data_IF_312277285339
#
_entry.id   IF_312277285339
#
_cell.length_a   1.000
_cell.length_b   1.000
_cell.length_c   1.000
_cell.angle_alpha   90.00
_cell.angle_beta   90.00
_cell.angle_gamma   90.00
#
_symmetry.space_group_name_H-M   'P 1'
#
loop_
_entity.id
_entity.type
_entity.pdbx_description
1 polymer ?
#
# COMPACT_ATOMS: atom_id res chain seq x y z
N UNK A 1 -10.28 -0.25 -5.48
CA UNK A 1 -9.46 -0.80 -4.53
C UNK A 1 -9.73 -1.85 -3.24
N UNK A 2 -9.11 -3.09 -2.82
CA UNK A 2 -9.94 -3.57 -1.95
C UNK A 2 -8.81 -3.01 -0.43
N UNK A 3 -9.82 -2.53 0.56
CA UNK A 3 -9.22 -1.91 1.68
C UNK A 3 -9.05 -3.39 2.86
N UNK A 4 -8.08 -3.90 3.26
CA UNK A 4 -8.18 -4.81 4.02
C UNK A 4 -7.95 -3.85 5.57
N UNK A 5 -8.94 -4.64 6.64
CA UNK A 5 -8.65 -4.38 8.02
C UNK A 5 -7.07 -4.85 8.35
N UNK A 6 -6.51 -4.75 9.46
CA UNK A 6 -5.93 -5.10 10.29
C UNK A 6 -5.50 -6.99 10.35
N UNK A 7 -6.72 -7.42 10.77
CA UNK A 7 -6.91 -8.49 11.01
C UNK A 7 -6.66 -9.29 9.63
N UNK A 8 -7.23 -8.88 8.67
CA UNK A 8 -7.47 -9.49 6.85
C UNK A 8 -5.75 -9.49 6.39
N UNK A 9 -5.32 -8.38 7.10
CA UNK A 9 -3.40 -8.43 6.47
C UNK A 9 -2.66 -8.91 7.20
N UNK A 10 -2.91 -9.53 8.27
CA UNK A 10 -2.23 -10.53 9.59
C UNK A 10 -2.65 -11.97 8.93
N UNK A 11 -3.72 -12.23 8.34
CA UNK A 11 -4.34 -13.50 8.13
C UNK A 11 -3.22 -13.62 6.37
N UNK A 12 -3.62 -12.76 5.66
CA UNK A 12 -3.36 -12.68 4.43
C UNK A 12 -1.72 -13.20 4.45
N UNK A 13 -0.49 -12.59 5.62
CA UNK A 13 0.34 -12.61 5.41
C UNK A 13 1.10 -14.04 6.13
N UNK A 14 0.16 -14.73 7.31
CA UNK A 14 0.47 -15.69 7.97
C UNK A 14 0.04 -17.09 6.78
N UNK A 15 -0.70 -16.61 6.08
CA UNK A 15 -1.34 -17.62 4.86
C UNK A 15 0.15 -17.95 3.92
N UNK A 16 0.41 -16.87 3.35
CA UNK A 16 1.28 -16.54 2.57
C UNK A 16 2.71 -16.90 2.72
N UNK A 17 3.18 -16.77 4.57
CA UNK A 17 4.39 -17.74 4.71
C UNK A 17 4.10 -18.63 4.86
N UNK A 18 3.16 -19.65 5.21
CA UNK A 18 3.11 -21.14 5.18
C UNK A 18 3.07 -21.90 3.70
N UNK A 19 2.45 -20.98 2.76
CA UNK A 19 2.23 -21.18 1.66
C UNK A 19 3.64 -21.17 0.21
N UNK A 20 4.20 -20.25 0.65
CA UNK A 20 4.85 -19.54 -0.22
C UNK A 20 6.22 -18.94 0.16
N UNK A 21 6.31 -18.78 1.52
CA UNK A 21 7.06 -17.61 2.42
C UNK A 21 6.32 -16.20 2.50
N UNK A 22 7.62 -15.13 2.81
CA UNK A 22 7.09 -14.05 2.93
C UNK A 22 7.24 -13.15 1.47
N UNK A 23 7.88 -13.76 0.68
CA UNK A 23 8.12 -13.50 -1.05
C UNK A 23 6.72 -12.68 -1.29
N UNK A 24 5.39 -13.52 -1.44
CA UNK A 24 4.06 -12.42 -2.35
C UNK A 24 3.68 -11.11 -1.03
N UNK A 25 3.81 -11.25 0.10
CA UNK A 25 3.45 -9.90 1.01
C UNK A 25 4.55 -9.03 0.13
N UNK A 26 5.77 -9.47 -0.13
CA UNK A 26 7.16 -8.14 0.10
C UNK A 26 6.60 -8.01 -1.61
N UNK A 27 6.09 -8.69 -2.45
CA UNK A 27 5.70 -8.05 -3.89
C UNK A 27 4.51 -7.21 -3.93
N UNK A 28 3.45 -7.07 -2.93
CA UNK A 28 2.25 -6.46 -3.17
C UNK A 28 2.58 -5.43 -2.20
N UNK A 29 3.71 -5.30 -1.42
CA UNK A 29 4.20 -4.09 -0.45
C UNK A 29 4.99 -3.11 -1.64
N UNK A 30 5.65 -3.62 -2.62
CA UNK A 30 6.44 -3.32 -3.22
C UNK A 30 5.20 -2.83 -4.69
N UNK A 31 4.78 -3.34 -5.09
CA UNK A 31 3.93 -3.18 -5.71
C UNK A 31 3.07 -1.68 -5.10
N UNK A 32 2.43 -1.58 -4.19
CA UNK A 32 1.76 -0.71 -3.45
C UNK A 32 2.91 0.43 -3.38
N UNK A 33 3.75 0.26 -2.92
CA UNK A 33 5.00 1.29 -3.29
C UNK A 33 5.38 2.11 -4.71
N UNK A 34 5.38 1.27 -5.65
CA UNK A 34 5.44 1.80 -6.91
C UNK A 34 4.01 2.40 -7.84
N UNK A 35 3.17 2.13 -6.84
CA UNK A 35 1.79 2.74 -7.10
C UNK A 35 1.76 4.12 -6.58
N UNK A 36 2.52 4.42 -5.36
CA UNK A 36 2.67 5.93 -4.54
C UNK A 36 3.14 6.73 -5.12
N UNK A 37 4.60 6.06 -6.01
CA UNK A 37 5.49 7.10 -6.73
C UNK A 37 4.85 7.45 -8.05
N UNK A 38 3.88 6.57 -8.82
CA UNK A 38 3.10 7.19 -9.77
C UNK A 38 2.24 8.00 -9.46
N UNK A 39 1.36 7.79 -8.17
CA UNK A 39 0.36 8.89 -7.65
C UNK A 39 1.11 10.36 -7.46
N UNK A 40 1.95 10.09 -7.07
CA UNK A 40 2.93 11.72 -6.47
C UNK A 40 3.22 12.10 -8.14
N UNK A 41 3.95 11.45 -8.70
CA UNK A 41 4.40 11.60 -10.46
C UNK A 41 2.54 12.28 -11.26
N UNK A 42 2.04 11.72 -10.62
CA UNK A 42 0.68 12.07 -11.21
C UNK A 42 -0.07 13.31 -10.50
N UNK A 43 0.06 13.46 -9.52
CA UNK A 43 -0.78 14.46 -9.03
C UNK A 43 -0.03 16.25 -8.98
N UNK A 44 1.66 15.69 -9.38
CA UNK A 44 2.25 16.81 -9.96
C UNK A 44 1.86 17.56 -11.35
N UNK A 45 1.52 16.37 -12.23
CA UNK A 45 1.08 16.59 -13.54
C UNK A 45 -0.23 17.21 -13.33
N UNK A 46 -1.34 17.29 -12.71
CA UNK A 46 -2.90 17.68 -12.52
C UNK A 46 -2.52 18.69 -12.20
N UNK A 47 -1.99 18.86 -10.83
CA UNK A 47 -1.20 20.47 -10.18
C UNK A 47 -0.97 21.36 -11.33
N UNK A 48 0.02 21.12 -11.86
CA UNK A 48 0.48 21.40 -13.05
C UNK A 48 -0.41 22.41 -14.19
N UNK A 49 -1.59 21.47 -14.31
CA UNK A 49 -2.95 21.91 -14.94
C UNK A 49 -3.62 22.33 -14.57
N UNK A 50 -3.71 23.08 -13.25
CA UNK A 50 -4.75 23.43 -12.43
C UNK A 50 -6.43 22.71 -11.92
N UNK A 51 -6.00 21.31 -12.26
CA UNK A 51 -6.97 20.22 -12.12
C UNK A 51 -7.41 19.98 -10.71
N UNK A 52 -7.89 20.32 -9.79
CA UNK A 52 -7.40 20.16 -8.49
C UNK A 52 -8.44 19.36 -7.96
N UNK A 53 -9.46 18.69 -8.77
CA UNK A 53 -10.29 17.71 -8.60
C UNK A 53 -9.81 16.65 -8.69
N UNK A 54 -9.08 16.22 -9.38
CA UNK A 54 -7.65 14.86 -10.14
C UNK A 54 -6.52 14.94 -8.85
N UNK A 55 -5.93 16.40 -8.51
CA UNK A 55 -5.43 16.22 -7.35
C UNK A 55 -5.74 16.00 -6.04
N UNK A 56 -7.43 16.16 -5.66
CA UNK A 56 -7.69 16.13 -4.51
C UNK A 56 -7.66 14.50 -4.39
N UNK A 57 -8.46 13.53 -5.87
CA UNK A 57 -8.57 12.09 -5.80
C UNK A 57 -7.69 11.54 -5.43
N UNK A 58 -6.22 11.71 -6.32
CA UNK A 58 -4.74 11.09 -6.14
C UNK A 58 -4.59 11.64 -4.48
N UNK A 59 -4.44 12.78 -4.01
CA UNK A 59 -4.31 12.81 -2.68
C UNK A 59 -4.92 11.52 -1.56
N UNK A 60 -6.05 11.60 -1.73
CA UNK A 60 -7.18 10.38 -1.07
C UNK A 60 -6.20 9.26 -1.17
N UNK A 61 -5.75 8.61 -2.48
CA UNK A 61 -5.45 7.48 -2.94
C UNK A 61 -4.04 7.64 -1.96
N UNK A 62 -3.36 8.28 -2.42
CA UNK A 62 -1.89 8.33 -1.70
C UNK A 62 -2.02 8.42 -0.11
N UNK A 63 -2.70 8.65 0.21
CA UNK A 63 -2.84 8.54 1.95
C UNK A 63 -3.49 6.98 2.36
N UNK A 64 -4.64 6.30 1.15
CA UNK A 64 -4.71 5.18 1.70
C UNK A 64 -3.82 4.61 1.19
N UNK A 65 -3.07 4.54 0.24
CA UNK A 65 -1.16 3.67 -0.06
C UNK A 65 -0.45 3.95 1.23
N UNK A 66 -0.52 4.94 1.77
CA UNK A 66 0.40 5.04 3.30
C UNK A 66 -0.15 4.14 4.52
N UNK A 67 -1.32 4.41 4.39
CA UNK A 67 -1.47 3.70 5.63
C UNK A 67 -1.98 2.11 5.15
N UNK A 68 -2.07 2.06 3.96
CA UNK A 68 -1.86 0.59 3.64
C UNK A 68 -0.65 -0.25 3.89
N UNK A 69 0.59 0.33 3.40
CA UNK A 69 2.16 0.37 3.66
C UNK A 69 2.34 -0.02 5.04
N UNK A 70 1.97 1.07 5.96
CA UNK A 70 2.45 0.95 7.08
C UNK A 70 1.90 -0.07 7.82
N UNK A 71 0.39 -0.58 7.34
CA UNK A 71 -0.02 -1.56 8.23
C UNK A 71 0.51 -2.64 8.05
N UNK A 72 0.65 -3.15 6.22
CA UNK A 72 1.73 -4.13 5.99
C UNK A 72 3.26 -4.47 6.66
N UNK A 73 3.36 -3.00 7.11
CA UNK A 73 4.89 -3.24 7.51
C UNK A 73 5.03 -3.48 8.92
N UNK A 74 4.07 -2.87 9.93
CA UNK A 74 4.07 -3.47 10.86
C UNK A 74 3.77 -4.60 11.07
N UNK A 75 2.78 -5.32 10.36
CA UNK A 75 2.33 -6.72 10.66
C UNK A 75 3.52 -7.57 9.92
N UNK A 76 4.22 -7.15 9.24
CA UNK A 76 5.59 -8.11 8.66
C UNK A 76 6.51 -8.24 9.79
N UNK A 77 6.43 -6.87 10.50
CA UNK A 77 7.51 -6.81 12.13
C UNK A 77 6.77 -7.58 13.18
N UNK A 78 6.04 -8.13 13.16
CA UNK A 78 4.91 -8.32 14.21
C UNK A 78 5.38 -9.65 13.95
N UNK A 79 5.23 -10.70 13.15
CA UNK A 79 5.18 -11.82 12.47
C UNK A 79 6.48 -12.46 12.23
N UNK A 80 7.68 -11.61 12.00
CA UNK A 80 8.94 -11.67 11.75
C UNK A 80 9.58 -11.69 13.02
N UNK A 81 9.25 -11.20 14.03
CA UNK A 81 10.03 -10.82 15.74
C UNK A 81 9.79 -12.02 16.54
N UNK A 82 10.39 -12.53 16.91
CA UNK A 82 10.32 -13.48 17.85
C UNK A 82 11.70 -13.28 18.87
#
# INVERSE_FOLDING_TARGET
MINYTTKQLERLYKANKYITGDDSMEDILEAKKERLQEIKKQTIKYAKRKNWGMVNLLRREEKQLKENIEQIEAIRNKVNKH
#
